data_IF_946107839534
#
_entry.id   IF_946107839534
#
_cell.length_a   1.000
_cell.length_b   1.000
_cell.length_c   1.000
_cell.angle_alpha   90.00
_cell.angle_beta   90.00
_cell.angle_gamma   90.00
#
_symmetry.space_group_name_H-M   'P 1'
#
loop_
_entity.id
_entity.type
_entity.pdbx_description
1 polymer ?
#
# COMPACT_ATOMS: atom_id res chain seq x y z
N UNK A 1 16.13 2.82 26.55
CA UNK A 1 16.72 1.37 26.81
C UNK A 1 16.05 -0.07 26.06
N UNK A 2 16.99 -0.45 24.97
CA UNK A 2 16.41 -1.71 24.46
C UNK A 2 16.14 -2.47 25.82
N UNK A 3 15.14 -3.69 25.63
CA UNK A 3 14.81 -4.89 26.77
C UNK A 3 15.86 -5.97 26.18
N UNK A 4 16.70 -6.44 27.22
CA UNK A 4 17.27 -7.73 26.82
C UNK A 4 16.82 -8.75 26.14
N UNK A 5 17.71 -9.37 25.39
CA UNK A 5 17.30 -10.84 24.60
C UNK A 5 16.61 -12.02 25.96
N UNK A 6 17.39 -11.82 27.05
CA UNK A 6 16.11 -13.09 28.06
C UNK A 6 14.79 -12.42 28.54
N UNK A 7 14.41 -11.38 27.89
CA UNK A 7 12.82 -11.29 27.75
C UNK A 7 11.87 -12.00 26.85
N UNK A 8 12.37 -12.38 26.06
CA UNK A 8 12.33 -12.82 24.59
C UNK A 8 12.06 -14.30 25.35
N UNK A 9 12.65 -14.57 26.34
CA UNK A 9 12.29 -16.45 26.11
C UNK A 9 11.03 -15.95 28.02
N UNK A 10 10.80 -15.68 28.13
CA UNK A 10 9.61 -15.39 29.01
C UNK A 10 7.74 -15.40 28.77
N UNK A 11 7.56 -15.38 27.25
CA UNK A 11 6.29 -15.80 26.65
C UNK A 11 5.48 -14.59 27.25
N UNK A 12 5.86 -13.81 27.92
CA UNK A 12 5.07 -12.89 28.62
C UNK A 12 3.85 -12.30 27.32
N UNK A 13 2.63 -11.49 28.02
CA UNK A 13 2.01 -10.80 27.10
C UNK A 13 2.84 -9.45 27.48
N UNK A 14 1.58 -8.48 26.88
CA UNK A 14 2.26 -6.96 27.04
C UNK A 14 1.35 -6.56 28.56
N UNK A 15 0.29 -6.85 28.79
CA UNK A 15 -0.11 -6.58 29.89
C UNK A 15 0.81 -7.31 30.97
N UNK A 16 1.30 -8.74 30.77
CA UNK A 16 1.89 -9.26 31.83
C UNK A 16 2.79 -8.74 32.10
N UNK A 17 3.76 -8.48 31.07
CA UNK A 17 5.58 -8.00 31.29
C UNK A 17 4.93 -6.39 32.48
N UNK A 18 4.19 -5.40 31.40
CA UNK A 18 3.53 -4.02 31.98
C UNK A 18 3.33 -4.33 33.88
N UNK A 19 2.59 -5.39 33.83
CA UNK A 19 2.08 -5.78 35.59
C UNK A 19 3.33 -6.17 36.17
N UNK A 20 4.07 -7.27 35.69
CA UNK A 20 5.79 -7.38 36.29
C UNK A 20 6.37 -6.37 36.21
N UNK A 21 6.68 -5.71 35.82
CA UNK A 21 7.58 -4.62 35.64
C UNK A 21 7.13 -3.19 37.09
N UNK A 22 5.71 -3.11 37.01
CA UNK A 22 5.06 -2.42 38.17
C UNK A 22 5.02 -2.85 39.14
N UNK A 23 5.66 -4.45 39.21
CA UNK A 23 5.86 -5.25 40.72
C UNK A 23 7.36 -5.40 40.97
N UNK A 24 7.65 -4.79 40.14
CA UNK A 24 9.04 -5.07 40.50
C UNK A 24 9.17 -3.45 41.14
N UNK A 25 8.29 -2.75 41.12
CA UNK A 25 8.77 -1.50 41.31
C UNK A 25 9.26 -0.14 40.40
N UNK A 26 9.24 -0.93 38.91
CA UNK A 26 9.67 0.41 37.68
C UNK A 26 8.28 0.73 37.25
N UNK A 27 8.66 2.24 37.65
CA UNK A 27 7.46 2.83 36.69
C UNK A 27 7.77 2.48 35.28
N UNK A 28 7.45 2.23 34.31
CA UNK A 28 7.63 1.74 33.17
C UNK A 28 6.14 2.31 31.97
N UNK A 29 5.63 3.14 31.57
CA UNK A 29 4.30 3.41 30.51
C UNK A 29 4.32 1.98 29.53
N UNK A 30 2.55 1.63 29.15
CA UNK A 30 2.86 0.85 28.61
C UNK A 30 3.33 0.38 27.18
N UNK A 31 3.02 2.03 26.69
CA UNK A 31 3.79 2.58 25.37
C UNK A 31 5.26 2.38 25.41
N UNK A 32 5.69 2.45 26.54
CA UNK A 32 7.41 1.85 26.23
C UNK A 32 7.63 0.51 26.30
N UNK A 33 6.68 -0.66 27.09
CA UNK A 33 6.63 -1.84 27.01
C UNK A 33 6.50 -2.09 25.35
N UNK A 34 5.21 -1.54 24.90
CA UNK A 34 4.81 -2.39 23.96
C UNK A 34 6.72 -1.85 22.50
N UNK A 35 6.54 -0.96 22.38
CA UNK A 35 7.43 -0.53 21.74
C UNK A 35 8.83 -1.21 22.07
N UNK A 36 9.37 -1.24 23.25
CA UNK A 36 10.60 -2.24 23.52
C UNK A 36 10.37 -3.87 22.67
N UNK A 37 9.04 -4.48 23.31
CA UNK A 37 8.68 -5.56 22.49
C UNK A 37 8.77 -5.82 21.05
N UNK A 38 8.15 -4.71 20.25
CA UNK A 38 8.66 -4.49 18.71
C UNK A 38 9.80 -4.75 18.40
N UNK A 39 10.72 -3.77 18.96
CA UNK A 39 12.10 -3.56 18.98
C UNK A 39 13.15 -5.15 19.08
N UNK A 40 12.78 -5.47 20.15
CA UNK A 40 12.96 -7.11 20.29
C UNK A 40 12.31 -8.00 19.16
N UNK A 41 11.06 -8.32 19.01
CA UNK A 41 10.74 -8.96 17.92
C UNK A 41 11.22 -8.70 16.96
N UNK A 42 11.77 -7.30 16.07
CA UNK A 42 12.10 -7.15 14.97
C UNK A 42 13.53 -7.49 15.03
N UNK A 43 14.56 -7.59 15.95
CA UNK A 43 15.95 -7.97 16.01
C UNK A 43 16.65 -6.55 16.07
N UNK A 44 16.29 -5.34 16.84
CA UNK A 44 16.69 -4.09 16.29
C UNK A 44 18.16 -4.22 16.89
N UNK A 45 18.93 -3.60 16.60
CA UNK A 45 20.39 -3.78 17.12
C UNK A 45 20.65 -1.97 17.81
N UNK A 46 21.34 -1.72 18.43
CA UNK A 46 21.67 -0.60 19.14
C UNK A 46 22.07 0.27 17.98
N UNK A 47 23.24 0.01 17.17
CA UNK A 47 23.90 0.57 16.06
C UNK A 47 22.24 1.05 15.41
N UNK A 48 21.51 0.15 15.32
CA UNK A 48 20.63 0.74 14.02
C UNK A 48 19.48 1.72 14.72
N UNK A 49 19.66 1.61 16.37
CA UNK A 49 18.82 2.25 16.65
C UNK A 49 19.65 3.78 17.12
N UNK A 50 21.06 4.13 17.34
CA UNK A 50 21.53 5.09 16.95
C UNK A 50 22.00 5.50 15.62
N UNK A 51 22.04 4.73 14.72
CA UNK A 51 22.09 5.40 13.23
C UNK A 51 20.93 6.03 13.05
N UNK A 52 19.80 5.65 13.34
CA UNK A 52 18.15 6.14 13.42
C UNK A 52 18.11 7.49 13.95
N UNK A 53 18.84 7.59 15.03
CA UNK A 53 17.85 8.80 16.13
C UNK A 53 19.92 10.02 15.72
N UNK A 54 20.63 9.53 15.40
CA UNK A 54 22.02 10.39 14.44
C UNK A 54 20.99 11.13 13.24
N UNK A 55 20.78 10.45 12.48
CA UNK A 55 20.58 10.97 11.28
C UNK A 55 18.57 11.32 10.96
N UNK A 56 17.76 10.72 11.65
CA UNK A 56 16.69 11.29 11.43
C UNK A 56 16.33 11.83 12.27
N UNK A 57 16.90 13.17 13.28
CA UNK A 57 16.56 14.32 13.56
C UNK A 57 17.71 15.64 12.69
N UNK A 58 18.42 15.54 11.30
CA UNK A 58 18.52 16.40 10.77
C UNK A 58 18.02 16.51 9.46
N UNK A 59 16.65 15.45 9.31
CA UNK A 59 15.57 15.77 8.11
C UNK A 59 14.34 16.41 8.42
N UNK A 60 13.77 17.49 7.57
CA UNK A 60 13.11 18.44 7.31
C UNK A 60 12.26 18.12 7.89
N UNK A 61 11.36 18.61 8.70
CA UNK A 61 9.70 18.31 9.03
C UNK A 61 8.61 18.20 8.12
N UNK A 62 9.65 19.54 7.40
CA UNK A 62 8.55 19.94 5.87
C UNK A 62 8.24 19.35 4.61
N UNK A 63 9.41 18.06 4.57
CA UNK A 63 9.51 17.13 3.57
C UNK A 63 7.56 16.09 4.02
N UNK A 64 7.41 15.82 2.52
CA UNK A 64 6.34 14.21 2.82
C UNK A 64 7.17 13.30 3.60
N UNK A 65 6.29 12.45 4.24
CA UNK A 65 6.62 11.35 4.44
C UNK A 65 7.79 10.44 3.96
N UNK A 66 7.02 10.28 2.73
CA UNK A 66 8.02 9.77 1.57
C UNK A 66 9.27 10.30 1.40
N UNK A 67 9.50 11.37 1.35
CA UNK A 67 10.69 12.51 1.37
C UNK A 67 11.57 12.10 2.47
N UNK A 68 11.05 12.02 4.04
CA UNK A 68 11.85 11.85 5.33
C UNK A 68 12.22 10.19 4.79
N UNK A 69 11.77 9.78 4.46
CA UNK A 69 12.23 8.57 4.41
C UNK A 69 13.38 8.02 3.33
N UNK A 70 12.94 8.50 2.48
CA UNK A 70 14.27 8.39 1.30
C UNK A 70 14.76 9.35 1.44
N UNK A 71 15.16 10.35 2.47
CA UNK A 71 16.02 11.07 2.85
C UNK A 71 17.04 11.08 3.78
N UNK A 72 16.31 9.76 4.62
CA UNK A 72 16.86 9.11 5.70
C UNK A 72 17.93 8.20 5.21
N UNK A 73 17.65 7.06 3.73
CA UNK A 73 17.48 6.12 3.18
C UNK A 73 19.03 6.75 2.61
N UNK A 74 18.99 7.84 2.09
CA UNK A 74 20.76 7.94 1.41
C UNK A 74 21.45 8.68 2.27
N UNK A 75 21.21 8.78 4.11
CA UNK A 75 22.63 9.26 4.38
C UNK A 75 23.51 8.50 4.48
N UNK A 76 24.82 8.68 4.88
CA UNK A 76 26.10 7.99 5.02
C UNK A 76 25.67 7.12 6.26
N UNK A 77 26.41 5.81 5.95
CA UNK A 77 26.62 4.47 6.61
C UNK A 77 25.02 4.16 7.04
N UNK A 78 24.60 3.71 5.95
CA UNK A 78 23.32 3.65 5.52
C UNK A 78 23.31 2.22 5.72
N UNK A 79 22.78 1.67 7.15
CA UNK A 79 22.69 0.45 7.52
C UNK A 79 22.29 -1.25 6.96
N UNK A 80 21.97 -2.31 6.65
CA UNK A 80 21.42 -2.66 6.00
C UNK A 80 20.32 -3.55 6.97
N UNK A 81 19.04 -2.51 6.65
CA UNK A 81 17.70 -2.36 7.30
C UNK A 81 16.56 -3.14 6.49
N UNK A 82 15.80 -3.90 7.20
CA UNK A 82 14.32 -4.42 6.48
C UNK A 82 13.43 -3.44 6.51
N UNK A 83 12.42 -3.22 5.49
CA UNK A 83 11.29 -2.58 5.82
C UNK A 83 10.39 -2.98 7.29
N UNK A 84 10.11 -4.41 8.03
CA UNK A 84 9.57 -3.98 9.10
C UNK A 84 10.40 -3.41 10.66
N UNK A 85 11.85 -3.71 10.44
CA UNK A 85 12.68 -3.24 11.33
C UNK A 85 12.58 -1.50 11.04
N UNK A 86 12.89 -0.37 10.00
CA UNK A 86 12.69 0.38 9.50
C UNK A 86 11.49 1.26 10.29
N UNK A 87 10.38 0.02 9.92
CA UNK A 87 8.99 0.49 10.71
C UNK A 87 8.87 0.69 11.72
N UNK A 88 9.50 0.04 12.33
CA UNK A 88 9.43 -0.71 13.69
C UNK A 88 10.46 1.01 14.53
N UNK A 89 11.65 1.27 13.73
CA UNK A 89 11.87 2.58 14.31
C UNK A 89 11.31 3.80 14.22
N UNK A 90 10.89 4.02 13.04
CA UNK A 90 9.56 5.02 12.92
C UNK A 90 8.49 5.30 14.28
N UNK A 91 8.14 3.83 14.16
CA UNK A 91 7.14 3.60 15.34
C UNK A 91 7.72 4.35 16.83
N UNK A 92 9.00 3.42 17.03
CA UNK A 92 9.00 4.02 18.12
C UNK A 92 9.87 5.60 18.63
N UNK A 93 9.75 6.29 17.47
CA UNK A 93 10.26 8.05 17.51
C UNK A 93 8.85 8.15 16.95
N UNK A 94 7.54 7.92 17.23
CA UNK A 94 6.22 8.08 17.66
C UNK A 94 6.14 9.27 15.94
N UNK A 95 6.83 8.62 14.85
CA UNK A 95 6.48 8.83 13.45
C UNK A 95 4.97 8.18 13.30
N UNK A 96 3.84 9.19 12.65
CA UNK A 96 3.06 8.53 12.49
C UNK A 96 2.95 8.06 10.14
N UNK A 97 4.28 7.32 10.20
CA UNK A 97 4.40 6.60 8.41
C UNK A 97 3.88 4.64 8.65
N UNK A 98 2.95 4.97 7.60
CA UNK A 98 2.34 3.61 7.24
C UNK A 98 3.66 2.44 7.08
N UNK A 99 3.24 1.42 7.19
CA UNK A 99 4.48 0.53 6.59
C UNK A 99 4.59 0.45 5.05
N UNK A 100 3.68 0.88 4.20
CA UNK A 100 3.31 0.73 2.75
C UNK A 100 4.31 2.24 2.13
N UNK A 101 4.21 2.79 2.85
CA UNK A 101 5.70 3.79 3.08
C UNK A 101 6.83 3.75 2.99
N UNK A 102 7.11 3.33 4.11
CA UNK A 102 8.59 2.59 4.53
C UNK A 102 9.44 1.80 3.20
N UNK A 103 8.63 0.67 3.37
CA UNK A 103 8.19 -0.86 2.54
C UNK A 103 8.89 -0.27 0.95
N UNK A 104 7.68 0.45 0.34
CA UNK A 104 7.64 1.02 -0.70
C UNK A 104 9.41 2.21 -1.43
N UNK A 105 9.64 2.77 -0.06
CA UNK A 105 10.35 4.08 0.35
C UNK A 105 11.70 2.96 -0.29
N UNK A 106 11.94 1.80 0.79
CA UNK A 106 13.29 1.56 1.16
C UNK A 106 13.35 0.45 -0.46
N UNK A 107 12.43 -0.33 -1.13
CA UNK A 107 12.34 -0.38 -2.19
C UNK A 107 12.83 -0.24 -3.20
N UNK A 108 12.16 1.07 -3.50
CA UNK A 108 13.05 2.52 -4.94
C UNK A 108 14.54 2.60 -4.53
N UNK A 109 14.88 2.74 -3.41
CA UNK A 109 16.39 3.12 -2.42
C UNK A 109 16.86 1.98 -3.67
N UNK A 110 16.90 0.80 -3.17
CA UNK A 110 17.43 -0.20 -3.20
C UNK A 110 17.20 -1.22 -4.66
N UNK A 111 16.17 -0.20 -5.25
CA UNK A 111 16.28 -0.65 -6.54
C UNK A 111 17.36 -0.54 -7.89
N UNK A 112 17.32 -1.95 -8.45
CA UNK A 112 19.00 -1.58 -9.43
C UNK A 112 18.54 -1.51 -10.80
N UNK A 113 18.73 0.29 -11.36
CA UNK A 113 18.47 0.40 -12.40
C UNK A 113 19.38 -0.46 -13.54
N UNK A 114 18.53 -0.86 -14.53
CA UNK A 114 19.34 -1.22 -15.32
C UNK A 114 19.41 -0.39 -16.62
N UNK A 115 20.81 -0.54 -17.28
CA UNK A 115 21.32 0.60 -18.44
C UNK A 115 20.09 0.48 -19.59
N UNK A 116 19.63 -0.27 -19.81
CA UNK A 116 18.50 -0.30 -20.81
C UNK A 116 17.16 0.29 -20.10
N UNK A 117 16.69 0.28 -19.47
CA UNK A 117 15.42 0.82 -18.29
C UNK A 117 15.93 2.16 -18.60
N UNK A 118 16.99 2.73 -18.08
CA UNK A 118 17.42 4.12 -18.01
C UNK A 118 17.56 4.90 -19.75
N UNK A 119 18.09 3.86 -20.81
CA UNK A 119 18.11 4.32 -22.42
C UNK A 119 16.82 4.69 -22.66
N UNK A 120 15.47 3.74 -22.09
CA UNK A 120 14.62 3.67 -22.88
C UNK A 120 13.51 4.63 -22.10
N UNK A 121 13.79 5.17 -20.55
CA UNK A 121 13.13 6.44 -20.20
C UNK A 121 13.66 7.27 -20.68
N UNK A 122 15.04 7.94 -20.66
CA UNK A 122 15.23 8.63 -21.72
C UNK A 122 15.04 9.00 -23.06
N UNK A 123 14.73 8.06 -23.84
CA UNK A 123 14.28 8.26 -25.17
C UNK A 123 12.66 8.63 -24.81
N UNK A 124 12.32 8.15 -24.15
CA UNK A 124 10.94 7.72 -24.07
C UNK A 124 10.03 8.88 -23.58
N UNK A 125 11.08 9.76 -22.35
CA UNK A 125 10.65 11.14 -22.22
C UNK A 125 11.21 12.42 -23.17
N UNK A 126 12.54 12.48 -23.43
CA UNK A 126 12.77 13.01 -24.84
C UNK A 126 11.56 13.36 -26.38
N UNK A 127 11.03 12.12 -26.18
CA UNK A 127 9.72 11.82 -27.08
C UNK A 127 8.21 11.88 -26.51
N UNK A 128 8.13 12.49 -25.54
CA UNK A 128 7.39 12.42 -24.39
C UNK A 128 5.93 13.44 -25.25
N UNK A 129 4.49 12.71 -25.36
CA UNK A 129 3.58 14.45 -25.92
C UNK A 129 4.07 15.61 -24.26
N UNK A 130 3.51 16.59 -24.70
CA UNK A 130 3.69 17.63 -23.78
C UNK A 130 2.69 17.38 -22.53
N UNK A 131 3.03 17.91 -21.47
CA UNK A 131 1.85 17.82 -20.75
C UNK A 131 0.61 18.10 -20.10
N UNK A 132 0.48 18.86 -20.99
CA UNK A 132 -0.33 19.90 -21.26
C UNK A 132 -1.86 19.04 -21.39
N UNK A 133 -2.49 19.34 -20.64
CA UNK A 133 -3.78 19.53 -19.91
C UNK A 133 -4.31 17.98 -19.07
N UNK A 134 -3.17 16.76 -19.47
CA UNK A 134 -3.23 15.55 -18.63
C UNK A 134 -2.36 15.83 -17.72
N UNK A 135 -3.20 15.14 -16.65
CA UNK A 135 -2.69 14.36 -15.23
C UNK A 135 -1.15 14.12 -15.56
N UNK A 136 -0.43 13.80 -14.03
CA UNK A 136 1.21 13.30 -14.36
C UNK A 136 1.13 11.88 -14.48
N UNK A 137 -0.62 11.46 -13.85
CA UNK A 137 -0.53 9.73 -13.72
C UNK A 137 -1.03 9.29 -15.57
N UNK A 138 -1.76 9.86 -16.12
CA UNK A 138 -2.48 9.88 -17.03
C UNK A 138 -0.74 9.93 -18.35
N UNK A 139 -0.48 11.02 -18.75
CA UNK A 139 0.97 11.13 -18.79
C UNK A 139 1.75 10.34 -18.91
N UNK A 140 2.57 9.50 -17.65
CA UNK A 140 3.47 8.51 -17.21
C UNK A 140 2.40 6.91 -18.13
N UNK A 141 1.27 7.07 -17.65
CA UNK A 141 0.34 6.20 -18.28
C UNK A 141 0.58 5.76 -19.93
N UNK A 142 -0.12 6.44 -20.22
CA UNK A 142 0.56 6.98 -21.99
C UNK A 142 1.70 6.56 -22.03
N UNK A 143 3.16 7.14 -21.30
CA UNK A 143 4.26 6.77 -22.34
C UNK A 143 4.76 5.18 -21.59
N UNK A 144 4.11 4.59 -20.83
CA UNK A 144 4.56 3.47 -20.47
C UNK A 144 3.55 2.91 -21.69
N UNK A 145 2.76 2.50 -22.15
CA UNK A 145 1.86 1.99 -23.06
C UNK A 145 2.71 1.98 -24.54
N UNK A 146 3.81 3.36 -24.79
CA UNK A 146 4.41 3.23 -26.01
C UNK A 146 5.68 2.50 -26.06
N UNK A 147 6.24 2.16 -24.49
CA UNK A 147 7.05 0.96 -24.34
C UNK A 147 6.79 -0.21 -25.03
N UNK A 148 7.63 -1.34 -25.51
CA UNK A 148 7.71 -2.50 -25.81
C UNK A 148 8.59 -3.39 -24.33
N UNK A 149 7.78 -3.91 -23.77
CA UNK A 149 7.97 -5.43 -23.28
C UNK A 149 9.18 -5.30 -22.56
N UNK A 150 9.93 -4.74 -21.35
CA UNK A 150 10.60 -4.53 -20.34
C UNK A 150 9.66 -4.85 -18.91
N UNK A 151 9.99 -5.90 -18.53
CA UNK A 151 9.77 -6.20 -16.96
C UNK A 151 9.89 -5.32 -16.24
N UNK A 152 9.18 -4.14 -15.76
CA UNK A 152 9.87 -2.39 -15.15
C UNK A 152 9.02 -3.02 -13.70
N UNK A 153 9.51 -2.95 -12.60
CA UNK A 153 9.09 -2.43 -11.06
C UNK A 153 8.62 -1.42 -10.84
N UNK A 154 7.83 -0.79 -10.30
CA UNK A 154 7.18 0.14 -9.75
C UNK A 154 8.47 1.13 -8.75
N UNK A 155 9.26 0.29 -8.30
CA UNK A 155 10.12 0.99 -7.36
C UNK A 155 11.31 1.34 -8.45
N UNK A 156 12.07 0.55 -9.35
CA UNK A 156 12.98 1.10 -10.53
C UNK A 156 12.50 2.03 -11.22
N UNK A 157 11.14 1.86 -11.70
CA UNK A 157 10.46 3.05 -12.74
C UNK A 157 10.81 4.53 -11.75
N UNK A 158 10.40 4.43 -10.36
CA UNK A 158 9.89 5.68 -9.60
C UNK A 158 11.58 6.17 -9.49
N UNK A 159 12.77 5.05 -8.87
CA UNK A 159 13.64 5.83 -8.94
C UNK A 159 14.37 6.27 -10.20
N UNK A 160 14.24 5.95 -11.53
CA UNK A 160 14.65 6.69 -12.43
C UNK A 160 13.94 8.07 -12.80
N UNK A 161 12.52 8.25 -12.46
CA UNK A 161 11.68 9.03 -12.62
C UNK A 161 12.61 10.14 -11.66
N UNK A 162 13.04 9.88 -10.37
CA UNK A 162 13.12 10.38 -9.68
C UNK A 162 14.71 11.20 -9.93
N UNK A 163 15.67 10.10 -10.43
CA UNK A 163 16.91 10.38 -11.06
C UNK A 163 16.24 11.66 -12.32
N UNK A 164 15.83 11.29 -12.87
CA UNK A 164 15.70 12.80 -14.14
C UNK A 164 14.57 13.86 -13.36
N UNK A 165 14.34 14.28 -12.13
CA UNK A 165 13.98 15.43 -11.20
C UNK A 165 12.37 15.21 -11.67
N UNK A 166 11.83 14.13 -11.84
CA UNK A 166 9.90 14.07 -12.21
C UNK A 166 9.85 13.39 -10.83
N UNK A 167 9.11 14.53 -10.31
CA UNK A 167 8.77 13.79 -8.65
C UNK A 167 6.96 13.46 -9.35
N UNK A 168 6.45 11.81 -8.46
CA UNK A 168 5.31 11.60 -8.76
C UNK A 168 5.28 10.83 -7.27
N UNK A 169 3.67 10.56 -6.61
CA UNK A 169 3.42 9.81 -5.89
C UNK A 169 3.62 8.30 -6.13
N UNK A 170 4.15 7.20 -5.49
CA UNK A 170 4.60 6.10 -5.63
C UNK A 170 3.28 5.31 -6.16
N UNK A 171 1.83 5.49 -5.19
CA UNK A 171 0.76 5.04 -5.85
C UNK A 171 0.76 5.50 -6.87
N UNK A 172 0.53 6.85 -7.77
CA UNK A 172 0.37 7.30 -9.46
C UNK A 172 0.98 6.54 -10.07
N UNK A 173 2.66 5.84 -9.51
CA UNK A 173 3.24 4.86 -10.70
C UNK A 173 3.11 4.02 -10.61
N UNK A 174 2.74 3.14 -8.79
CA UNK A 174 1.97 1.72 -9.67
C UNK A 174 0.77 1.62 -10.21
N UNK A 175 -0.60 2.80 -10.31
CA UNK A 175 -1.14 2.38 -10.59
C UNK A 175 -1.31 2.98 -12.60
N UNK A 176 0.25 3.85 -12.60
CA UNK A 176 0.10 3.98 -13.80
C UNK A 176 0.99 2.78 -14.72
N UNK A 177 1.16 1.87 -14.03
CA UNK A 177 2.19 0.75 -14.46
C UNK A 177 1.19 -0.25 -14.34
N UNK A 178 0.56 -0.78 -13.48
CA UNK A 178 -0.83 -1.65 -13.23
C UNK A 178 -1.73 -1.27 -14.42
N UNK A 179 -2.05 -0.15 -14.88
CA UNK A 179 -3.05 0.57 -16.27
C UNK A 179 -2.46 0.08 -17.57
N UNK A 180 -0.98 0.56 -17.21
CA UNK A 180 -0.04 0.25 -18.58
C UNK A 180 -0.34 -1.46 -19.36
N UNK A 181 -0.08 -2.18 -17.82
CA UNK A 181 -0.18 -3.75 -17.94
C UNK A 181 -1.36 -4.26 -18.34
N UNK A 182 -2.80 -3.77 -18.15
CA UNK A 182 -4.24 -4.07 -18.46
C UNK A 182 -4.53 -4.72 -19.89
N UNK A 183 -4.61 -6.04 -20.30
CA UNK A 183 -4.56 -6.66 -20.97
C UNK A 183 -6.23 -6.01 -21.36
N UNK A 184 -6.24 -5.15 -22.56
CA UNK A 184 -6.74 -4.98 -23.33
C UNK A 184 -7.05 -4.91 -24.46
N UNK A 185 -7.70 -5.52 -25.46
CA UNK A 185 -8.33 -5.64 -26.68
C UNK A 185 -8.98 -4.54 -27.37
N UNK A 186 -7.93 -4.72 -28.91
CA UNK A 186 -8.83 -3.69 -29.84
C UNK A 186 -10.40 -3.71 -29.82
N UNK A 187 -10.95 -4.90 -29.53
CA UNK A 187 -12.37 -5.15 -29.52
C UNK A 187 -13.20 -4.35 -28.36
N UNK A 188 -12.79 -5.17 -27.40
CA UNK A 188 -12.98 -4.15 -26.12
C UNK A 188 -12.88 -2.66 -25.95
N UNK A 189 -11.61 -2.48 -26.48
CA UNK A 189 -11.63 -0.71 -27.12
C UNK A 189 -12.45 -0.48 -27.52
N UNK A 190 -13.09 -1.10 -28.15
CA UNK A 190 -14.35 -0.53 -29.32
C UNK A 190 -15.22 -0.44 -28.99
N UNK A 191 -15.78 -1.45 -28.04
CA UNK A 191 -16.92 -1.95 -27.27
C UNK A 191 -16.83 -0.63 -26.14
N UNK A 192 -15.64 -0.38 -25.37
CA UNK A 192 -15.81 0.77 -24.42
C UNK A 192 -16.08 1.65 -25.05
N UNK A 193 -15.72 2.67 -26.10
CA UNK A 193 -15.73 3.79 -26.83
C UNK A 193 -16.99 3.95 -27.50
N UNK A 194 -17.67 2.74 -27.52
CA UNK A 194 -19.12 3.04 -28.07
C UNK A 194 -20.15 3.01 -27.03
N UNK A 195 -20.15 2.69 -25.99
CA UNK A 195 -20.36 2.71 -24.63
C UNK A 195 -20.44 3.86 -24.24
N UNK A 196 -19.38 4.87 -24.03
CA UNK A 196 -18.72 5.93 -23.80
C UNK A 196 -19.31 7.08 -24.41
N UNK A 197 -19.86 7.14 -25.65
CA UNK A 197 -20.77 7.99 -26.49
C UNK A 197 -21.96 7.73 -26.09
N UNK A 198 -22.28 6.71 -26.43
CA UNK A 198 -24.01 6.87 -25.62
C UNK A 198 -24.32 7.20 -24.42
N UNK A 199 -23.44 7.08 -23.74
CA UNK A 199 -23.50 7.89 -21.86
C UNK A 199 -23.27 9.16 -22.07
N UNK A 200 -24.18 9.96 -22.41
CA UNK A 200 -24.02 11.62 -22.75
C UNK A 200 -23.82 12.33 -20.91
N UNK A 201 -22.83 13.14 -21.09
CA UNK A 201 -22.55 13.72 -19.56
C UNK A 201 -23.90 14.87 -19.56
N UNK A 202 -24.76 14.34 -18.09
CA UNK A 202 -25.53 15.60 -18.00
C UNK A 202 -24.96 16.45 -17.07
N UNK A 203 -25.12 17.71 -17.67
CA UNK A 203 -24.41 18.80 -17.12
C UNK A 203 -24.39 19.10 -15.30
N UNK A 204 -25.38 18.45 -14.87
CA UNK A 204 -26.02 18.46 -13.42
C UNK A 204 -25.28 16.78 -12.58
N UNK A 205 -24.96 16.04 -13.02
CA UNK A 205 -24.06 14.91 -12.73
C UNK A 205 -23.08 14.71 -12.61
N UNK A 206 -22.86 14.00 -11.22
CA UNK A 206 -21.48 13.97 -10.67
C UNK A 206 -20.98 12.59 -11.33
N UNK A 207 -19.51 12.98 -11.91
CA UNK A 207 -19.00 12.18 -12.86
C UNK A 207 -18.74 10.63 -12.63
N UNK A 208 -19.01 10.65 -11.63
CA UNK A 208 -19.54 8.53 -10.96
C UNK A 208 -20.09 8.45 -11.97
N UNK A 209 -21.88 8.74 -11.73
CA UNK A 209 -22.74 8.70 -12.81
C UNK A 209 -22.47 7.96 -13.76
N UNK A 210 -21.86 9.16 -14.61
CA UNK A 210 -21.32 8.73 -16.07
C UNK A 210 -20.52 7.74 -15.62
N UNK A 211 -20.15 7.35 -15.29
CA UNK A 211 -18.26 6.05 -15.13
C UNK A 211 -19.59 4.89 -15.08
N UNK A 212 -20.86 4.87 -13.82
CA UNK A 212 -21.93 3.94 -13.45
C UNK A 212 -22.50 3.88 -15.02
N UNK A 213 -23.08 4.99 -15.53
CA UNK A 213 -23.95 4.41 -16.50
C UNK A 213 -23.09 4.00 -17.63
N UNK A 214 -21.73 3.90 -17.66
CA UNK A 214 -21.02 3.25 -19.24
C UNK A 214 -20.72 1.64 -18.85
N UNK A 215 -20.65 1.66 -17.33
CA UNK A 215 -20.31 -0.16 -17.07
C UNK A 215 -21.69 -0.53 -17.03
N UNK A 216 -22.61 0.05 -16.93
CA UNK A 216 -23.83 -0.39 -17.18
C UNK A 216 -24.32 -0.55 -18.38
N UNK A 217 -23.65 -0.25 -19.61
CA UNK A 217 -23.86 -0.39 -21.37
C UNK A 217 -24.36 -2.21 -21.51
N UNK A 218 -24.77 -2.51 -22.18
CA UNK A 218 -24.82 -4.38 -22.23
C UNK A 218 -23.38 -4.61 -23.25
N UNK A 219 -23.31 -4.00 -24.26
CA UNK A 219 -21.83 -3.60 -24.52
C UNK A 219 -20.79 -3.49 -24.15
N UNK A 220 -20.32 -2.67 -23.13
CA UNK A 220 -19.83 -2.71 -22.00
C UNK A 220 -18.63 -3.60 -22.15
N UNK A 221 -17.53 -3.89 -22.43
CA UNK A 221 -16.58 -4.63 -21.84
C UNK A 221 -16.67 -4.92 -20.35
N UNK A 222 -16.31 -5.91 -19.71
CA UNK A 222 -15.96 -6.54 -18.16
C UNK A 222 -15.13 -6.35 -17.45
N UNK A 223 -15.15 -4.94 -17.25
CA UNK A 223 -14.04 -4.50 -16.18
C UNK A 223 -13.85 -4.49 -15.30
N UNK A 224 -12.81 -5.90 -14.90
CA UNK A 224 -12.41 -6.21 -13.31
C UNK A 224 -11.50 -5.35 -12.23
N UNK A 225 -11.24 -4.36 -12.45
CA UNK A 225 -9.95 -3.66 -11.66
C UNK A 225 -10.30 -1.98 -12.26
N UNK A 226 -9.65 -1.26 -11.07
CA UNK A 226 -9.76 -0.07 -11.56
C UNK A 226 -8.35 0.51 -12.13
N UNK A 227 -7.54 0.04 -12.49
CA UNK A 227 -6.06 -0.39 -13.56
C UNK A 227 -6.83 -0.81 -14.48
N UNK A 228 -7.65 -1.52 -14.79
CA UNK A 228 -8.02 -1.71 -16.10
C UNK A 228 -9.18 -0.68 -16.41
N UNK A 229 -10.01 0.00 -15.93
CA UNK A 229 -10.71 1.10 -15.99
C UNK A 229 -10.09 2.50 -16.50
N UNK A 230 -9.29 2.85 -15.72
CA UNK A 230 -7.99 3.68 -16.29
C UNK A 230 -7.62 3.22 -17.39
N UNK A 231 -7.49 2.64 -18.21
CA UNK A 231 -6.12 2.08 -19.11
C UNK A 231 -7.47 2.37 -20.07
N UNK A 232 -9.00 1.88 -20.21
CA UNK A 232 -10.06 2.18 -20.95
C UNK A 232 -10.17 3.96 -21.03
N UNK A 233 -10.11 4.67 -19.80
CA UNK A 233 -10.89 5.67 -19.98
C UNK A 233 -10.01 6.58 -20.66
N UNK A 234 -8.15 6.12 -20.42
CA UNK A 234 -7.19 7.09 -20.86
C UNK A 234 -7.19 6.77 -22.80
N UNK A 235 -7.71 5.83 -23.34
CA UNK A 235 -8.18 5.81 -24.52
C UNK A 235 -9.91 6.48 -25.51
N UNK A 236 -10.12 7.13 -24.32
CA UNK A 236 -10.93 8.30 -24.24
C UNK A 236 -10.34 9.53 -24.29
N UNK A 237 -9.46 10.06 -23.78
CA UNK A 237 -9.27 11.02 -23.39
C UNK A 237 -9.34 11.73 -22.07
N UNK A 238 -9.92 10.67 -20.83
CA UNK A 238 -10.72 10.73 -19.94
C UNK A 238 -9.17 10.60 -18.92
N UNK A 239 -9.32 10.99 -17.48
CA UNK A 239 -8.29 10.89 -16.50
C UNK A 239 -8.93 10.92 -14.97
N UNK A 240 -9.01 10.03 -14.57
CA UNK A 240 -9.94 10.29 -12.82
C UNK A 240 -9.00 9.08 -12.17
N UNK A 241 -9.40 9.28 -10.75
CA UNK A 241 -8.72 9.06 -9.46
C UNK A 241 -9.18 7.42 -9.34
N UNK A 242 -7.84 6.46 -8.60
CA UNK A 242 -8.46 5.30 -8.46
C UNK A 242 -9.65 4.86 -7.33
N UNK A 243 -10.00 5.69 -6.64
CA UNK A 243 -10.83 5.81 -6.22
C UNK A 243 -12.12 5.93 -6.40
N UNK A 244 -12.44 6.96 -7.06
CA UNK A 244 -13.53 7.26 -8.16
C UNK A 244 -13.69 5.41 -8.91
N UNK A 245 -12.88 5.95 -9.53
CA UNK A 245 -12.89 4.39 -10.17
C UNK A 245 -13.20 3.24 -8.94
N UNK A 246 -12.53 2.27 -8.26
CA UNK A 246 -13.16 1.69 -7.38
C UNK A 246 -14.49 1.52 -7.03
N UNK A 247 -15.17 2.94 -6.54
CA UNK A 247 -16.45 2.97 -6.63
C UNK A 247 -17.35 3.40 -7.43
N UNK A 248 -17.07 3.66 -8.59
CA UNK A 248 -17.61 3.09 -9.86
C UNK A 248 -17.97 1.85 -10.28
N UNK A 249 -17.27 1.19 -10.07
CA UNK A 249 -17.06 -0.33 -10.69
C UNK A 249 -18.30 -1.25 -9.22
N UNK A 250 -18.00 -0.92 -7.83
CA UNK A 250 -18.52 -0.78 -6.95
C UNK A 250 -20.19 -0.74 -6.72
N UNK A 251 -20.14 0.60 -7.37
CA UNK A 251 -21.84 0.91 -7.50
C UNK A 251 -22.26 0.08 -8.94
N UNK A 252 -21.50 -0.14 -9.78
CA UNK A 252 -22.07 -0.65 -10.87
C UNK A 252 -22.42 -2.47 -10.96
N UNK A 253 -21.76 -3.06 -10.06
CA UNK A 253 -21.76 -4.47 -9.54
C UNK A 253 -22.72 -4.63 -8.44
N UNK A 254 -23.22 -3.99 -7.69
CA UNK A 254 -23.99 -3.47 -6.71
C UNK A 254 -25.33 -3.72 -7.20
N UNK A 255 -25.34 -3.16 -8.44
CA UNK A 255 -26.73 -2.78 -9.07
C UNK A 255 -27.22 -3.92 -10.02
N UNK A 256 -26.11 -4.45 -10.33
CA UNK A 256 -26.13 -5.37 -11.53
C UNK A 256 -26.68 -7.02 -10.06
N UNK A 257 -26.54 -6.77 -9.15
CA UNK A 257 -26.71 -7.79 -8.39
C UNK A 257 -28.43 -8.07 -7.88
N UNK A 258 -28.78 -6.69 -7.96
CA UNK A 258 -30.41 -6.50 -7.98
C UNK A 258 -31.66 -7.00 -9.17
N UNK A 259 -30.79 -7.38 -10.20
CA UNK A 259 -31.54 -7.56 -11.31
C UNK A 259 -31.18 -9.53 -11.48
N UNK A 260 -30.66 -9.81 -10.84
CA UNK A 260 -30.42 -11.76 -11.03
C UNK A 260 -30.46 -12.51 -10.11
N UNK A 261 -31.23 -11.76 -9.22
CA UNK A 261 -31.91 -12.57 -7.40
C UNK A 261 -33.69 -13.57 -8.65
N UNK A 262 -32.97 -14.85 -9.55
CA UNK A 262 -33.91 -15.48 -9.81
C UNK A 262 -32.72 -16.70 -10.72
N UNK A 263 -31.75 -17.37 -9.93
CA UNK A 263 -31.25 -18.92 -9.81
C UNK A 263 -29.95 -18.86 -8.62
N UNK A 264 -30.15 -19.89 -8.19
CA UNK A 264 -29.17 -20.12 -6.83
C UNK A 264 -27.95 -20.88 -7.74
N UNK A 265 -27.19 -20.56 -7.16
CA UNK A 265 -26.32 -21.20 -6.69
C UNK A 265 -24.76 -20.24 -6.01
N UNK A 266 -24.32 -21.05 -4.71
CA UNK A 266 -23.03 -21.04 -4.51
C UNK A 266 -21.95 -19.53 -5.46
N UNK A 267 -21.56 -18.41 -4.47
CA UNK A 267 -20.44 -17.77 -4.55
C UNK A 267 -19.94 -17.50 -3.27
N UNK A 268 -20.26 -17.92 -1.88
CA UNK A 268 -19.75 -17.72 -0.78
C UNK A 268 -18.49 -16.94 -0.37
N UNK A 269 -17.84 -17.69 -1.00
CA UNK A 269 -15.98 -18.00 -0.85
C UNK A 269 -15.12 -16.19 -1.26
N UNK A 270 -15.72 -15.61 -2.53
CA UNK A 270 -15.18 -14.07 -2.47
C UNK A 270 -15.37 -13.15 -1.86
N UNK A 271 -16.54 -13.46 -0.92
CA UNK A 271 -17.14 -11.51 0.07
C UNK A 271 -16.10 -12.37 1.41
N UNK A 272 -15.73 -13.12 1.69
CA UNK A 272 -15.14 -13.57 3.08
C UNK A 272 -13.49 -13.26 2.91
N UNK A 273 -12.87 -13.10 1.48
CA UNK A 273 -11.74 -12.48 1.46
C UNK A 273 -11.37 -10.90 1.94
N UNK A 274 -12.59 -10.34 1.25
CA UNK A 274 -12.87 -8.73 1.70
C UNK A 274 -13.12 -8.17 2.88
N UNK A 275 -13.68 -9.08 3.68
CA UNK A 275 -14.31 -8.61 4.63
C UNK A 275 -13.34 -8.92 6.23
N UNK A 276 -12.25 -9.91 6.15
CA UNK A 276 -11.36 -10.30 7.08
C UNK A 276 -10.26 -9.28 7.44
N UNK A 277 -9.95 -7.91 6.33
CA UNK A 277 -9.32 -6.78 6.40
C UNK A 277 -10.15 -5.66 7.36
N UNK A 278 -11.28 -5.87 7.89
CA UNK A 278 -12.04 -4.98 8.23
C UNK A 278 -12.61 -4.87 9.58
N UNK A 279 -12.55 -5.98 10.00
CA UNK A 279 -13.38 -6.20 11.30
C UNK A 279 -12.16 -6.95 12.81
N UNK A 280 -11.88 -7.03 13.44
CA UNK A 280 -11.75 -7.39 14.57
C UNK A 280 -13.03 -7.33 15.12
N UNK A 281 -13.32 -8.44 16.07
CA UNK A 281 -14.51 -8.23 17.00
C UNK A 281 -13.22 -9.30 18.10
N UNK A 282 -13.41 -8.62 19.26
CA UNK A 282 -13.29 -9.43 20.82
C UNK A 282 -13.46 -10.71 21.33
N UNK A 283 -12.47 -11.22 21.54
CA UNK A 283 -12.73 -12.71 22.55
C UNK A 283 -13.44 -14.00 23.01
N UNK A 284 -13.68 -14.77 22.57
CA UNK A 284 -14.24 -15.86 23.37
C UNK A 284 -13.12 -16.91 23.12
N UNK A 285 -11.89 -16.89 24.23
CA UNK A 285 -11.01 -17.86 24.84
C UNK A 285 -12.28 -18.59 25.87
N UNK A 286 -13.18 -19.42 26.03
CA UNK A 286 -13.82 -20.17 27.02
C UNK A 286 -12.46 -21.14 27.86
N UNK A 287 -12.01 -21.16 28.54
CA UNK A 287 -11.34 -21.56 29.95
C UNK A 287 -11.08 -22.96 29.39
N UNK A 288 -10.00 -23.69 29.33
CA UNK A 288 -9.87 -25.19 28.90
C UNK A 288 -9.38 -25.56 30.43
N UNK A 289 -10.02 -26.72 31.10
CA UNK A 289 -9.43 -27.03 32.74
C UNK A 289 -8.57 -27.84 32.76
N UNK A 290 -7.29 -27.78 33.40
CA UNK A 290 -6.35 -28.42 33.98
C UNK A 290 -4.92 -27.36 34.21
N UNK A 291 -4.82 -27.55 35.40
CA UNK A 291 -3.92 -27.58 36.62
C UNK A 291 -4.62 -27.41 38.03
N UNK A 292 -5.65 -28.63 38.31
CA UNK A 292 -5.65 -28.32 39.63
C UNK A 292 -4.51 -29.89 40.00
N UNK A 293 -4.01 -29.46 41.38
CA UNK A 293 -2.78 -30.24 42.30
C UNK A 293 -1.05 -29.66 41.78
N UNK A 294 -1.35 -28.72 43.09
CA UNK A 294 0.12 -28.78 43.51
C UNK A 294 -0.18 -27.83 44.84
N UNK A 295 -1.28 -28.08 45.68
CA UNK A 295 -0.82 -27.28 47.25
C UNK A 295 -1.43 -28.13 48.16
N UNK A 296 -0.61 -29.21 48.95
CA UNK A 296 -1.19 -30.35 50.02
C UNK A 296 0.07 -29.72 50.67
N UNK A 297 -0.07 -29.05 51.82
CA UNK A 297 0.91 -28.58 52.90
C UNK A 297 0.75 -29.36 53.80
N UNK A 298 1.58 -29.86 54.31
CA UNK A 298 2.07 -30.70 55.69
C UNK A 298 1.75 -29.82 57.03
N UNK A 299 0.87 -30.42 57.79
CA UNK A 299 0.45 -29.93 58.83
C UNK A 299 0.13 -30.91 59.68
N UNK A 300 0.91 -31.75 60.71
CA UNK A 300 1.03 -32.58 61.21
C UNK A 300 2.00 -34.32 60.68
#
# INVERSE_FOLDING_TARGET
>A
MLLLPEIKALYLTEPQLNRALEDAGLDISYDRVRKARLALAENLTQEMWQWFQDNWAQIPRHETKWQRVMTLLKQKGALAITSPQLWTLMLIADENISPSVVSSALATHNAKISSGLRAWIETSLANAPGRDNKSPMMWLGLLLLQSSAQPITAAELQKVLEEKGIYLHYGAVVHALSAARAEVTDEQLTHFRQAWEKVRPSAHSAKNVRLVGVLRQPDCPRIKSPSAFMRYLWHVGQDEGVSTLSRALRDARVLHASRQSTHGEDNTLLDMVLDMEASQPAGSSQPLPAFATIRGAESH
#
